data_IF_900289342716
#
_entry.id   IF_900289342716
#
_cell.length_a   1.000
_cell.length_b   1.000
_cell.length_c   1.000
_cell.angle_alpha   90.00
_cell.angle_beta   90.00
_cell.angle_gamma   90.00
#
_symmetry.space_group_name_H-M   'P 1'
#
loop_
_entity.id
_entity.type
_entity.pdbx_description
1 polymer ?
#
# COMPACT_ATOMS: atom_id res chain seq x y z
N UNK A 1 13.81 8.11 16.76
CA UNK A 1 12.51 8.46 15.87
C UNK A 1 12.93 7.58 14.67
N UNK A 2 11.95 6.55 14.29
CA UNK A 2 12.59 5.65 13.16
C UNK A 2 11.73 6.20 12.28
N UNK A 3 12.62 6.56 10.94
CA UNK A 3 12.26 6.30 10.10
C UNK A 3 10.94 5.87 9.24
N UNK A 4 9.73 6.49 8.79
CA UNK A 4 8.80 5.83 8.44
C UNK A 4 8.95 4.99 7.17
N UNK A 5 9.06 3.51 7.65
CA UNK A 5 9.72 3.04 6.66
C UNK A 5 8.69 2.76 5.55
N UNK A 6 9.27 3.55 4.13
CA UNK A 6 8.40 3.25 2.97
C UNK A 6 8.74 2.24 2.24
N UNK A 7 7.39 1.42 2.09
CA UNK A 7 7.08 0.33 1.06
C UNK A 7 7.44 0.89 -0.28
N UNK A 8 7.80 -0.20 -1.14
CA UNK A 8 8.10 0.16 -2.46
C UNK A 8 7.84 -1.25 -3.25
N UNK A 9 6.91 -1.29 -4.52
CA UNK A 9 6.41 -2.58 -5.23
C UNK A 9 6.00 -2.14 -6.44
N UNK A 10 5.88 -2.94 -7.79
CA UNK A 10 5.34 -2.68 -8.48
C UNK A 10 4.04 -3.19 -8.64
N UNK A 11 2.71 -2.94 -9.35
CA UNK A 11 1.58 -3.93 -9.59
C UNK A 11 1.89 -5.13 -10.20
N UNK A 12 2.94 -5.35 -11.34
CA UNK A 12 3.08 -6.36 -11.73
C UNK A 12 3.39 -8.07 -10.84
N UNK A 13 4.17 -7.60 -9.78
CA UNK A 13 4.74 -8.37 -8.62
C UNK A 13 3.34 -8.61 -7.90
N UNK A 14 2.29 -7.88 -7.65
CA UNK A 14 1.34 -8.92 -7.11
C UNK A 14 0.49 -9.05 -7.87
N UNK A 15 0.61 -9.91 -9.30
CA UNK A 15 0.56 -10.95 -9.68
C UNK A 15 0.14 -11.93 -9.20
N UNK A 16 1.35 -12.62 -8.28
CA UNK A 16 1.89 -13.76 -7.87
C UNK A 16 1.36 -13.22 -6.11
N UNK A 17 0.29 -14.52 -6.12
CA UNK A 17 -0.24 -14.37 -4.77
C UNK A 17 0.68 -14.47 -3.34
N UNK A 18 1.64 -15.23 -3.42
CA UNK A 18 2.38 -14.89 -2.66
C UNK A 18 3.22 -13.64 -2.11
N UNK A 19 3.16 -12.82 -3.35
CA UNK A 19 3.57 -11.40 -3.43
C UNK A 19 2.68 -10.45 -2.70
N UNK A 20 0.89 -10.77 -2.75
CA UNK A 20 0.18 -10.20 -2.73
C UNK A 20 0.43 -9.89 -0.53
N UNK A 21 0.11 -11.77 -0.28
CA UNK A 21 0.32 -12.21 1.24
C UNK A 21 1.46 -11.36 1.88
N UNK A 22 2.29 -11.13 1.16
CA UNK A 22 3.57 -10.68 1.96
C UNK A 22 3.46 -8.81 1.92
N UNK A 23 2.88 -8.34 1.02
CA UNK A 23 2.48 -7.01 0.81
C UNK A 23 1.24 -6.45 1.84
N UNK A 24 0.15 -7.56 1.87
CA UNK A 24 -0.18 -7.11 3.15
C UNK A 24 0.00 -7.43 4.90
N UNK A 25 0.59 -8.21 4.74
CA UNK A 25 1.17 -8.11 5.92
C UNK A 25 2.42 -7.19 6.01
N UNK A 26 2.81 -6.76 4.92
CA UNK A 26 3.73 -4.88 5.25
C UNK A 26 3.15 -4.04 5.48
N UNK A 27 2.14 -3.85 4.59
CA UNK A 27 0.94 -2.45 4.97
C UNK A 27 0.21 -2.84 6.33
N UNK A 28 0.07 -3.99 6.69
CA UNK A 28 -0.42 -4.16 8.24
C UNK A 28 0.79 -3.49 9.20
N UNK A 29 1.65 -4.02 8.73
CA UNK A 29 2.65 -3.75 9.69
C UNK A 29 3.35 -2.17 10.00
N UNK A 30 3.11 -1.88 8.54
CA UNK A 30 3.29 -0.03 8.44
C UNK A 30 2.48 0.84 9.46
N UNK A 31 1.36 0.50 9.85
CA UNK A 31 0.22 1.20 10.58
C UNK A 31 -0.57 0.01 11.18
N UNK A 32 0.16 -0.03 11.97
CA UNK A 32 -0.33 -1.23 12.55
C UNK A 32 -1.95 -1.21 13.77
N UNK A 33 -2.11 -0.31 14.21
CA UNK A 33 -2.63 0.80 14.57
C UNK A 33 -4.04 1.61 13.58
N UNK A 34 -4.19 0.77 12.47
CA UNK A 34 -5.22 1.27 11.48
C UNK A 34 -6.53 1.52 12.17
N UNK A 35 -7.22 2.15 11.97
CA UNK A 35 -8.83 2.36 12.47
C UNK A 35 -9.38 1.23 11.96
N UNK A 36 -9.33 0.87 10.88
CA UNK A 36 -10.13 -0.22 9.78
C UNK A 36 -9.51 -1.50 9.83
N UNK A 37 -8.65 -1.39 11.36
CA UNK A 37 -8.15 -2.93 11.86
C UNK A 37 -6.60 -2.92 10.41
N UNK A 38 -6.02 -4.53 10.29
CA UNK A 38 -5.01 -4.82 9.60
C UNK A 38 -5.32 -4.66 8.20
N UNK A 39 -4.91 -4.78 7.31
CA UNK A 39 -4.83 -4.94 5.88
C UNK A 39 -5.41 -6.24 5.38
N UNK A 40 -6.72 -6.67 4.62
CA UNK A 40 -6.85 -7.99 4.11
C UNK A 40 -6.71 -7.98 3.04
N UNK A 41 -6.54 -9.82 2.50
CA UNK A 41 -6.45 -9.83 1.06
C UNK A 41 -7.46 -8.98 0.07
N UNK A 42 -8.83 -9.04 0.56
CA UNK A 42 -9.82 -8.58 -0.41
C UNK A 42 -9.60 -7.01 -0.43
N UNK A 43 -9.30 -6.25 0.81
CA UNK A 43 -8.97 -4.60 0.47
C UNK A 43 -7.76 -4.65 -0.97
N UNK A 44 -6.73 -5.54 -0.81
CA UNK A 44 -6.00 -5.73 -1.61
C UNK A 44 -5.78 -5.56 -3.24
N UNK A 45 -6.61 -6.70 -2.85
CA UNK A 45 -7.12 -6.90 -4.24
C UNK A 45 -8.06 -5.93 -5.25
N UNK A 46 -9.01 -5.49 -4.20
CA UNK A 46 -9.66 -3.96 -4.58
C UNK A 46 -8.93 -2.71 -5.16
N UNK A 47 -7.50 -2.69 -4.45
CA UNK A 47 -6.47 -1.51 -4.18
C UNK A 47 -6.33 -1.83 -6.07
N UNK A 48 -5.44 -2.89 -6.25
CA UNK A 48 -5.26 -3.40 -7.04
C UNK A 48 -5.91 -3.51 -8.58
N UNK A 49 -7.16 -4.08 -8.44
CA UNK A 49 -8.09 -3.40 -9.49
C UNK A 49 -8.07 -2.01 -9.96
N UNK A 50 -8.27 -1.09 -8.89
CA UNK A 50 -8.54 0.12 -8.91
C UNK A 50 -7.25 0.78 -9.59
N UNK A 51 -6.35 0.44 -9.30
CA UNK A 51 -5.18 0.82 -9.81
C UNK A 51 -4.93 0.54 -11.30
N UNK A 52 -5.37 -0.68 -11.41
CA UNK A 52 -5.35 -0.98 -13.28
C UNK A 52 -6.37 -0.15 -13.36
N UNK A 53 -7.49 -0.11 -13.44
CA UNK A 53 -8.40 0.32 -13.96
C UNK A 53 -7.91 1.98 -14.45
N UNK A 54 -7.40 3.10 -13.11
CA UNK A 54 -7.16 4.29 -13.13
C UNK A 54 -6.00 4.65 -14.22
N UNK A 55 -5.16 3.51 -15.07
CA UNK A 55 -3.90 3.50 -15.48
C UNK A 55 -2.82 3.96 -14.62
N UNK A 56 -2.95 3.87 -13.38
CA UNK A 56 -2.23 4.67 -12.12
C UNK A 56 -0.62 3.74 -12.37
N UNK A 57 -0.16 2.77 -13.00
CA UNK A 57 1.02 2.21 -13.20
C UNK A 57 0.61 1.60 -15.10
N UNK A 58 0.56 2.45 -15.89
CA UNK A 58 0.95 1.68 -16.92
C UNK A 58 2.99 1.90 -17.07
N UNK A 59 3.05 0.26 -17.26
CA UNK A 59 4.71 0.32 -17.80
C UNK A 59 5.59 0.71 -16.74
N UNK A 60 5.71 -0.41 -15.77
CA UNK A 60 6.49 -0.64 -14.50
C UNK A 60 6.53 0.50 -13.56
N UNK A 61 5.44 0.96 -13.11
CA UNK A 61 5.34 2.32 -12.02
C UNK A 61 5.28 1.49 -11.31
N UNK A 62 6.09 2.11 -9.82
CA UNK A 62 6.59 1.77 -8.91
C UNK A 62 5.58 2.44 -7.89
N UNK A 63 4.76 1.87 -7.32
CA UNK A 63 3.83 2.16 -6.18
C UNK A 63 4.64 2.54 -4.99
N UNK A 64 4.73 3.37 -4.09
CA UNK A 64 5.50 3.74 -2.98
C UNK A 64 4.27 4.05 -1.89
N UNK A 65 4.41 3.04 -0.70
CA UNK A 65 3.49 3.36 0.29
C UNK A 65 4.08 3.71 1.97
N UNK A 66 3.08 4.69 2.31
CA UNK A 66 3.85 5.27 2.96
C UNK A 66 2.44 5.38 4.54
N UNK A 67 3.13 5.30 6.05
CA UNK A 67 2.38 5.72 6.96
C UNK A 67 1.78 7.22 7.30
N UNK A 68 0.77 7.37 7.09
CA UNK A 68 0.34 8.34 7.28
C UNK A 68 -0.96 8.66 8.75
N UNK A 69 -0.54 9.85 9.07
CA UNK A 69 -1.33 10.24 10.40
C UNK A 69 -1.41 11.63 10.55
N UNK A 70 -2.79 11.65 10.54
CA UNK A 70 -3.62 12.66 10.81
C UNK A 70 -3.14 13.81 11.75
N UNK A 71 -2.93 15.13 11.87
CA UNK A 71 -2.16 15.85 12.59
C UNK A 71 -3.23 15.95 14.19
N UNK A 72 -4.88 15.75 14.06
CA UNK A 72 -5.23 15.66 15.06
C UNK A 72 -5.14 14.19 15.68
N UNK A 73 -4.61 13.24 15.23
CA UNK A 73 -4.37 11.75 15.67
C UNK A 73 -5.85 11.00 15.21
N UNK A 74 -6.70 11.45 14.32
CA UNK A 74 -8.20 11.00 14.22
C UNK A 74 -7.80 9.90 13.36
N UNK A 75 -7.49 9.72 12.25
CA UNK A 75 -6.91 9.08 11.16
C UNK A 75 -5.31 8.36 11.06
N UNK A 76 -5.69 7.29 10.80
CA UNK A 76 -3.99 6.50 10.80
C UNK A 76 -4.80 5.63 9.29
N UNK A 77 -3.87 6.09 8.60
CA UNK A 77 -3.96 4.86 7.21
C UNK A 77 -2.43 4.92 6.82
N UNK A 78 -2.24 4.04 5.02
CA UNK A 78 -1.67 4.06 4.53
C UNK A 78 -1.77 4.80 3.63
N UNK A 79 -0.93 6.24 2.84
CA UNK A 79 -1.27 6.87 1.70
C UNK A 79 -0.01 6.30 0.99
N UNK A 80 -0.73 6.16 -0.49
CA UNK A 80 0.24 5.33 -1.89
C UNK A 80 0.52 6.84 -2.83
N UNK A 81 1.35 6.70 -3.57
CA UNK A 81 2.38 7.36 -4.21
C UNK A 81 2.26 6.61 -4.93
N UNK A 82 2.83 7.06 -6.43
CA UNK A 82 3.60 6.61 -7.82
C UNK A 82 4.72 7.39 -8.08
N UNK A 83 5.92 6.60 -8.39
CA UNK A 83 7.23 7.37 -8.72
C UNK A 83 7.17 7.32 -10.12
N UNK A 84 6.87 8.45 -10.83
CA UNK A 84 7.20 8.39 -11.99
C UNK A 84 8.75 7.67 -12.37
N UNK A 85 8.90 7.17 -13.13
CA UNK A 85 9.74 6.34 -13.90
C UNK A 85 11.35 7.65 -13.94
#
# INVERSE_FOLDING_TARGET
MKHGKTLSFSVQQLDRPEQRQALCSELSALVPDRFAGPWSEEELQELIQSWRMMAFCQDGGVVCAHPFHSADGLFRTVVFDTKAA
#
